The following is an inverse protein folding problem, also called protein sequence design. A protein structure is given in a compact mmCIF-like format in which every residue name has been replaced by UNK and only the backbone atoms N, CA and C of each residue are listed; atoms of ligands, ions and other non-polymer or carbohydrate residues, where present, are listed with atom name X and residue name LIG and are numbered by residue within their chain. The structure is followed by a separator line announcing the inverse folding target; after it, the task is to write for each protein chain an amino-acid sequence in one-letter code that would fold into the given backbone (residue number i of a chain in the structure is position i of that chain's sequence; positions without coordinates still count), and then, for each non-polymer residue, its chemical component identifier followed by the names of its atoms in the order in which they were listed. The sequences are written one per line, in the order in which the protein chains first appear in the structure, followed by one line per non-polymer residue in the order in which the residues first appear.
data_IF_470721288852
#
_entry.id   IF_470721288852
#
_cell.length_a   1.000
_cell.length_b   1.000
_cell.length_c   1.000
_cell.angle_alpha   90.00
_cell.angle_beta   90.00
_cell.angle_gamma   90.00
#
_symmetry.space_group_name_H-M   'P 1'
#
loop_
_entity.id
_entity.type
_entity.pdbx_description
1 polymer ?
#
# COMPACT_ATOMS: atom_id res chain seq x y z
N UNK A 1 -7.30 9.44 20.74
CA UNK A 1 -6.83 8.09 20.67
C UNK A 1 -7.45 7.80 19.45
N UNK A 2 -6.59 6.79 18.89
CA UNK A 2 -6.60 6.35 17.09
C UNK A 2 -6.78 4.81 17.50
N UNK A 3 -7.67 4.59 16.67
CA UNK A 3 -7.97 2.91 16.14
C UNK A 3 -7.86 3.25 14.51
N UNK A 4 -6.79 1.74 14.14
CA UNK A 4 -6.86 1.49 12.91
C UNK A 4 -7.03 0.50 12.63
N UNK A 5 -7.24 -0.29 11.85
CA UNK A 5 -7.63 -1.65 11.51
C UNK A 5 -7.36 -2.05 9.93
N UNK A 6 -6.58 -3.00 9.37
CA UNK A 6 -6.21 -2.99 8.17
C UNK A 6 -7.50 -4.33 7.67
N UNK A 7 -8.33 -4.17 7.13
CA UNK A 7 -9.28 -5.22 7.09
C UNK A 7 -8.43 -5.88 5.66
N UNK A 8 -7.98 -7.25 5.64
CA UNK A 8 -7.40 -8.31 4.56
C UNK A 8 -7.76 -8.15 3.28
N UNK A 9 -7.22 -8.06 2.05
CA UNK A 9 -7.82 -8.01 0.64
C UNK A 9 -8.49 -9.65 0.77
N UNK A 10 -8.94 -9.72 -0.46
CA UNK A 10 -9.16 -11.15 -0.70
C UNK A 10 -8.14 -11.58 -1.14
N UNK A 11 -7.38 -11.64 -1.51
CA UNK A 11 -6.19 -12.45 -1.68
C UNK A 11 -4.96 -12.14 -0.22
N UNK A 12 -5.63 -11.45 1.15
CA UNK A 12 -4.77 -11.40 2.37
C UNK A 12 -3.90 -10.86 2.41
N UNK A 13 -3.79 -9.66 1.81
CA UNK A 13 -2.65 -8.92 1.61
C UNK A 13 -3.10 -7.89 2.82
N UNK A 14 -2.34 -7.49 3.68
CA UNK A 14 -2.75 -6.32 4.70
C UNK A 14 -1.61 -5.58 5.08
N UNK A 15 -1.32 -4.79 6.06
CA UNK A 15 -0.14 -3.97 6.13
C UNK A 15 -0.46 -2.88 7.03
N UNK A 16 0.31 -2.07 7.73
CA UNK A 16 0.82 -1.77 8.80
C UNK A 16 0.38 0.01 9.31
N UNK A 17 0.18 0.57 10.30
CA UNK A 17 -0.11 2.08 10.65
C UNK A 17 0.48 2.79 9.66
N UNK A 18 -0.64 3.92 8.90
CA UNK A 18 -0.09 5.10 8.05
C UNK A 18 -1.10 5.06 6.91
N UNK A 19 -1.89 4.29 6.76
CA UNK A 19 -3.56 4.27 6.09
C UNK A 19 -2.84 4.30 4.55
N UNK A 20 -3.45 4.30 3.36
CA UNK A 20 -3.12 4.07 2.10
C UNK A 20 -2.05 4.51 1.21
N UNK A 21 -2.34 5.83 1.65
CA UNK A 21 -1.02 6.86 0.72
C UNK A 21 0.37 6.22 1.09
N UNK A 22 0.43 5.89 2.55
CA UNK A 22 1.51 5.24 2.87
C UNK A 22 1.98 3.65 2.52
N UNK A 23 0.93 2.90 2.79
CA UNK A 23 1.13 1.50 2.16
C UNK A 23 0.86 1.10 0.83
N UNK A 24 0.12 1.38 0.12
CA UNK A 24 -0.62 0.80 -1.15
C UNK A 24 -1.17 1.97 -1.72
N UNK A 25 -0.34 3.21 -2.19
CA UNK A 25 -0.74 4.33 -2.80
C UNK A 25 0.90 5.34 -3.14
N UNK A 26 0.56 6.37 -2.64
CA UNK A 26 1.20 7.55 -3.37
C UNK A 26 2.51 6.96 -3.11
N UNK A 27 3.28 6.30 -1.62
CA UNK A 27 4.48 6.31 -1.14
C UNK A 27 5.32 5.09 -2.62
N UNK A 28 4.43 3.47 -2.53
CA UNK A 28 5.08 2.88 -3.20
C UNK A 28 5.07 3.39 -4.68
N UNK A 29 3.98 3.72 -5.10
CA UNK A 29 3.72 4.44 -6.43
C UNK A 29 4.82 5.10 -7.04
N UNK A 30 5.05 5.71 -6.34
CA UNK A 30 6.39 7.07 -6.61
C UNK A 30 7.88 6.06 -6.82
N UNK A 31 7.73 5.58 -5.76
CA UNK A 31 8.87 4.63 -5.49
C UNK A 31 9.29 3.66 -6.81
N UNK A 32 8.04 2.82 -6.85
CA UNK A 32 7.89 2.29 -8.45
C UNK A 32 8.34 3.23 -9.14
N UNK A 33 7.25 3.80 -9.78
CA UNK A 33 7.22 5.02 -10.71
C UNK A 33 9.05 5.66 -11.10
N UNK A 34 9.70 5.75 -9.75
CA UNK A 34 10.86 6.13 -9.64
C UNK A 34 11.95 5.48 -10.81
N UNK A 35 12.04 3.68 -10.00
CA UNK A 35 12.56 2.69 -10.88
C UNK A 35 12.63 2.49 -12.20
N UNK A 36 11.07 3.05 -12.86
CA UNK A 36 11.13 3.20 -13.87
C UNK A 36 11.47 4.04 -14.57
N UNK A 37 11.96 5.55 -14.10
CA UNK A 37 12.53 6.61 -14.67
C UNK A 37 13.73 6.38 -14.64
N UNK A 38 14.38 5.17 -13.52
CA UNK A 38 15.90 5.30 -13.66
C UNK A 38 16.24 4.03 -14.65
N UNK A 39 15.35 3.07 -15.22
CA UNK A 39 15.47 2.78 -16.17
C UNK A 39 15.40 3.36 -17.86
N UNK A 40 14.90 4.57 -17.82
CA UNK A 40 15.06 5.20 -18.94
C UNK A 40 16.09 6.30 -19.07
N UNK A 41 16.64 6.68 -17.67
CA UNK A 41 17.56 7.75 -17.40
C UNK A 41 19.23 6.71 -18.00
N UNK A 42 18.88 5.26 -17.93
CA UNK A 42 20.23 4.24 -17.89
C UNK A 42 20.01 4.22 -19.64
N UNK A 43 18.91 4.58 -19.91
CA UNK A 43 19.21 4.13 -21.53
C UNK A 43 19.78 5.71 -22.27
N UNK A 44 18.81 6.67 -22.08
CA UNK A 44 19.70 7.97 -22.20
C UNK A 44 21.05 8.44 -21.61
N UNK A 45 21.21 7.84 -20.61
CA UNK A 45 23.00 8.38 -20.34
C UNK A 45 24.15 8.27 -21.15
N UNK A 46 23.64 7.15 -22.20
CA UNK A 46 24.73 6.12 -22.99
C UNK A 46 24.98 7.93 -24.36
N UNK A 47 23.86 8.94 -24.59
CA UNK A 47 23.93 9.93 -25.17
C UNK A 47 24.99 11.11 -24.28
N UNK A 48 25.01 11.02 -22.87
CA UNK A 48 26.00 11.68 -22.46
C UNK A 48 27.08 11.53 -22.00
N UNK A 49 27.42 10.04 -22.94
CA UNK A 49 28.63 9.70 -22.61
C UNK A 49 29.14 8.62 -21.80
N UNK A 50 28.13 8.21 -21.18
CA UNK A 50 28.12 6.59 -19.94
C UNK A 50 28.62 5.63 -21.09
N UNK A 51 29.27 4.91 -20.90
CA UNK A 51 29.64 3.64 -21.45
C UNK A 51 29.33 2.48 -20.59
N UNK A 52 28.68 1.72 -20.66
CA UNK A 52 28.48 -0.10 -20.04
C UNK A 52 28.55 -1.08 -21.15
N UNK A 53 28.85 -2.23 -21.31
CA UNK A 53 28.90 -3.46 -22.14
C UNK A 53 27.48 -4.53 -20.83
N UNK A 54 26.93 -4.17 -20.46
CA UNK A 54 25.82 -5.45 -19.80
C UNK A 54 24.42 -4.81 -20.49
N UNK A 55 23.61 -5.94 -20.60
CA UNK A 55 22.29 -5.86 -20.65
C UNK A 55 21.99 -5.32 -19.19
N UNK A 56 21.18 -4.36 -18.70
CA UNK A 56 20.66 -4.21 -17.17
C UNK A 56 19.49 -4.60 -16.87
N UNK A 57 18.88 -5.95 -16.40
CA UNK A 57 17.75 -6.62 -15.78
C UNK A 57 17.28 -6.05 -15.18
N UNK A 58 16.09 -5.29 -15.11
CA UNK A 58 15.19 -5.16 -13.47
C UNK A 58 15.02 -6.50 -12.74
N UNK A 59 15.26 -6.54 -11.44
CA UNK A 59 14.46 -7.59 -10.47
C UNK A 59 13.44 -7.00 -9.45
N UNK A 60 12.42 -7.21 -9.80
CA UNK A 60 11.24 -7.13 -9.26
C UNK A 60 11.50 -7.31 -7.63
N UNK A 61 11.73 -8.32 -7.40
CA UNK A 61 12.05 -8.60 -5.81
C UNK A 61 12.98 -7.48 -5.02
N UNK A 62 13.92 -7.51 -5.49
CA UNK A 62 15.37 -6.22 -5.18
C UNK A 62 14.20 -4.82 -4.94
N UNK A 63 13.70 -4.28 -6.12
CA UNK A 63 12.79 -3.56 -5.36
C UNK A 63 11.77 -3.35 -4.53
N UNK A 64 10.64 -4.24 -4.58
CA UNK A 64 9.77 -4.47 -3.93
C UNK A 64 9.64 -4.32 -2.79
N UNK A 65 11.52 -5.18 -2.41
CA UNK A 65 11.55 -5.97 -0.68
C UNK A 65 12.33 -4.36 -0.55
N UNK A 66 13.02 -3.27 -1.06
CA UNK A 66 13.20 -2.25 -0.48
C UNK A 66 12.11 -0.90 -0.88
N UNK A 67 11.20 -1.20 -1.71
CA UNK A 67 9.46 -0.37 -0.90
C UNK A 67 9.13 -0.91 0.31
N UNK A 68 8.72 -2.33 0.77
CA UNK A 68 8.58 -2.21 1.57
C UNK A 68 9.56 -2.22 2.87
N UNK A 69 10.77 -1.90 2.81
CA UNK A 69 11.64 -1.66 3.64
C UNK A 69 11.16 -0.43 4.02
N UNK A 70 11.17 0.27 3.09
CA UNK A 70 11.24 1.98 3.44
C UNK A 70 9.38 2.11 3.97
N UNK A 71 8.45 1.56 3.54
CA UNK A 71 7.35 1.36 4.35
C UNK A 71 7.04 0.97 5.09
N UNK A 72 7.98 0.19 6.07
CA UNK A 72 8.05 0.06 7.34
C UNK A 72 8.90 0.81 7.98
N UNK A 73 9.71 1.54 7.90
CA UNK A 73 10.47 2.62 8.94
C UNK A 73 9.08 3.51 9.06
N UNK A 74 8.45 3.95 8.03
CA UNK A 74 7.07 5.09 8.03
C UNK A 74 6.37 4.67 9.08
N UNK A 75 5.89 2.78 8.89
CA UNK A 75 4.90 2.94 10.14
C UNK A 75 5.22 2.62 11.19
N UNK A 76 6.88 2.25 11.51
CA UNK A 76 7.11 2.14 12.85
C UNK A 76 7.16 3.81 13.29
N UNK A 77 7.71 4.70 12.31
CA UNK A 77 7.92 6.20 12.84
C UNK A 77 6.36 6.87 12.94
N UNK A 78 5.34 6.37 12.44
CA UNK A 78 3.97 7.12 13.03
C UNK A 78 3.62 6.29 14.03
N UNK A 79 4.47 5.13 14.64
CA UNK A 79 3.54 4.46 15.88
C UNK A 79 4.37 5.42 17.09
N UNK A 80 6.26 5.55 17.06
CA UNK A 80 6.96 6.30 18.03
C UNK A 80 6.41 7.59 18.03
N UNK A 81 6.15 8.59 16.69
CA UNK A 81 5.37 9.71 16.79
C UNK A 81 4.41 9.65 18.05
N UNK A 82 2.89 8.84 17.39
CA UNK A 82 1.64 8.74 18.38
C UNK A 82 2.31 8.47 20.14
N UNK A 83 3.00 7.42 20.49
CA UNK A 83 3.46 7.51 21.62
C UNK A 83 4.04 8.27 22.07
N UNK A 84 4.76 8.92 21.69
CA UNK A 84 5.54 10.00 22.02
C UNK A 84 4.63 11.98 22.46
N UNK A 85 3.70 11.84 21.31
CA UNK A 85 2.56 12.76 21.89
C UNK A 85 1.49 12.36 22.42
N UNK A 86 1.39 11.10 23.52
CA UNK A 86 0.75 10.66 24.46
C UNK A 86 -0.38 10.25 23.32
N UNK A 87 -0.84 10.03 22.71
CA UNK A 87 -1.46 9.54 21.75
C UNK A 87 -1.92 8.12 22.11
N UNK A 88 -2.95 7.11 22.57
CA UNK A 88 -3.29 6.38 22.78
C UNK A 88 -3.47 5.93 21.37
N UNK A 89 -2.96 4.94 20.74
CA UNK A 89 -3.20 3.80 19.75
C UNK A 89 -3.26 2.48 20.02
N UNK A 90 -4.46 2.08 19.77
CA UNK A 90 -4.97 0.98 19.34
C UNK A 90 -5.10 0.04 17.81
N UNK A 91 -4.82 -1.51 17.31
CA UNK A 91 -4.99 -1.89 16.36
C UNK A 91 -6.15 -2.79 16.41
N UNK A 92 -7.17 -2.24 16.41
CA UNK A 92 -8.87 -2.50 16.65
C UNK A 92 -9.55 -2.04 14.97
N UNK A 93 -10.52 -2.48 15.10
CA UNK A 93 -11.44 -2.14 14.07
C UNK A 93 -12.98 -1.55 14.98
N UNK A 94 -12.82 -0.28 14.51
CA UNK A 94 -14.09 0.86 15.19
C UNK A 94 -15.48 0.45 14.38
N UNK A 95 -16.40 0.04 15.56
CA UNK A 95 -17.63 0.02 15.14
C UNK A 95 -18.60 0.90 16.10
N UNK A 96 -19.11 1.79 15.79
CA UNK A 96 -19.99 2.24 16.94
C UNK A 96 -21.19 1.67 17.09
N UNK A 97 -21.31 1.53 18.40
CA UNK A 97 -22.53 0.79 18.88
C UNK A 97 -23.43 1.73 19.91
N UNK A 98 -23.58 2.83 19.81
CA UNK A 98 -24.67 3.66 20.44
C UNK A 98 -24.25 4.81 20.76
N UNK A 99 -24.90 5.60 21.24
CA UNK A 99 -24.53 7.18 21.39
C UNK A 99 -22.65 7.46 22.27
N UNK A 100 -22.28 7.91 21.66
CA UNK A 100 -20.40 8.04 22.65
C UNK A 100 -19.98 6.94 22.69
N UNK A 101 -20.27 5.60 22.22
CA UNK A 101 -19.78 4.47 22.07
C UNK A 101 -19.43 3.61 21.42
N UNK A 102 -18.15 3.50 21.22
CA UNK A 102 -17.52 2.79 19.59
C UNK A 102 -16.71 1.34 21.00
N UNK A 103 -17.23 0.28 19.63
CA UNK A 103 -16.57 -1.12 20.04
C UNK A 103 -14.94 -1.00 19.08
N UNK A 104 -14.14 -1.66 19.79
CA UNK A 104 -12.99 -1.91 19.12
C UNK A 104 -12.62 -3.27 19.24
N UNK A 105 -12.25 -3.99 17.97
CA UNK A 105 -12.50 -5.05 17.70
C UNK A 105 -11.15 -5.38 17.28
N UNK A 106 -10.29 -6.34 17.77
CA UNK A 106 -8.85 -6.72 17.30
C UNK A 106 -8.88 -7.68 16.99
N UNK A 107 -7.54 -8.19 16.14
CA UNK A 107 -7.50 -9.47 15.26
C UNK A 107 -7.86 -10.51 15.68
N UNK A 108 -7.70 -10.81 16.97
CA UNK A 108 -8.32 -11.83 17.77
C UNK A 108 -9.31 -11.91 18.01
N UNK A 109 -10.39 -10.81 17.37
CA UNK A 109 -11.89 -10.96 17.97
C UNK A 109 -12.28 -10.47 19.43
N UNK A 110 -10.86 -10.18 19.83
CA UNK A 110 -11.27 -9.36 21.49
C UNK A 110 -11.56 -7.91 21.43
N UNK A 111 -12.70 -7.69 22.03
CA UNK A 111 -13.80 -6.48 22.24
C UNK A 111 -13.71 -5.96 22.83
N UNK A 112 -13.18 -4.64 22.91
CA UNK A 112 -13.48 -3.61 24.24
C UNK A 112 -14.26 -2.31 23.49
N UNK A 113 -15.16 -1.58 24.96
CA UNK A 113 -15.74 -0.76 24.76
C UNK A 113 -15.05 0.94 25.23
N UNK A 114 -15.54 1.85 24.32
CA UNK A 114 -14.78 2.67 24.79
C UNK A 114 -15.71 4.17 24.45
N UNK A 115 -15.65 5.28 25.43
CA UNK A 115 -16.48 6.12 25.05
C UNK A 115 -15.62 7.15 24.77
N UNK A 116 -15.90 8.85 24.36
CA UNK A 116 -15.61 9.95 23.84
C UNK A 116 -16.73 10.85 23.86
N UNK A 117 -16.00 12.26 24.52
CA UNK A 117 -17.36 13.12 24.04
C UNK A 117 -17.03 13.78 22.34
N UNK A 118 -16.09 13.74 21.69
CA UNK A 118 -16.18 13.89 20.35
C UNK A 118 -15.20 12.42 19.40
N UNK A 119 -15.58 12.22 18.33
CA UNK A 119 -15.50 11.52 16.82
C UNK A 119 -14.81 11.85 15.80
N UNK A 120 -13.77 11.27 15.45
CA UNK A 120 -13.41 11.93 13.96
C UNK A 120 -13.52 10.32 13.25
N UNK A 121 -14.16 10.98 12.04
CA UNK A 121 -14.51 9.35 10.92
C UNK A 121 -13.52 9.31 9.97
N UNK A 122 -11.99 8.82 9.96
CA UNK A 122 -11.48 8.80 8.63
C UNK A 122 -10.42 7.63 7.99
N UNK A 123 -11.66 6.60 7.94
CA UNK A 123 -11.67 5.44 7.41
C UNK A 123 -10.99 5.44 6.36
N UNK A 124 -11.00 5.73 4.95
CA UNK A 124 -10.51 5.96 4.05
C UNK A 124 -11.60 4.91 3.27
N UNK A 125 -10.93 4.48 1.95
CA UNK A 125 -11.47 3.94 0.98
C UNK A 125 -10.95 2.59 0.66
N UNK A 126 -11.81 1.72 -0.03
CA UNK A 126 -11.01 0.73 -0.64
C UNK A 126 -11.34 0.06 -1.88
N UNK A 127 -10.39 -0.25 -2.81
CA UNK A 127 -10.85 -0.92 -4.19
C UNK A 127 -12.05 -1.30 -4.31
N UNK A 128 -12.67 -1.43 -5.53
CA UNK A 128 -13.95 -1.67 -6.45
C UNK A 128 -13.85 -3.14 -6.80
N UNK A 129 -14.41 -3.93 -6.67
CA UNK A 129 -14.42 -5.18 -7.65
C UNK A 129 -15.81 -4.59 -8.66
N UNK A 130 -15.50 -5.27 -9.42
CA UNK A 130 -16.59 -5.36 -10.74
C UNK A 130 -18.06 -6.40 -10.77
N UNK A 131 -17.82 -7.01 -9.63
CA UNK A 131 -19.12 -8.05 -9.11
C UNK A 131 -19.16 -9.06 -10.69
N UNK A 132 -17.94 -9.34 -11.38
CA UNK A 132 -18.11 -10.86 -12.54
C UNK A 132 -17.22 -11.72 -11.81
N UNK A 133 -17.76 -13.40 -12.67
CA UNK A 133 -16.99 -14.22 -11.59
C UNK A 133 -15.84 -14.24 -11.97
N UNK A 134 -14.74 -14.70 -11.34
CA UNK A 134 -13.31 -14.49 -11.24
C UNK A 134 -12.67 -13.20 -10.63
N UNK A 135 -13.45 -12.45 -10.33
CA UNK A 135 -12.89 -11.12 -10.32
C UNK A 135 -11.90 -11.11 -8.91
N UNK A 136 -12.58 -11.35 -7.56
CA UNK A 136 -12.12 -11.78 -6.43
C UNK A 136 -10.80 -13.00 -6.03
N UNK A 137 -11.18 -13.85 -7.00
CA UNK A 137 -10.55 -14.78 -6.83
C UNK A 137 -9.35 -14.52 -7.51
N UNK A 138 -9.41 -14.27 -9.15
CA UNK A 138 -8.03 -14.21 -10.12
C UNK A 138 -7.21 -12.91 -10.24
N UNK A 139 -7.92 -11.64 -9.52
CA UNK A 139 -7.56 -10.59 -10.23
C UNK A 139 -6.92 -9.79 -8.74
N UNK A 140 -5.79 -9.17 -8.90
CA UNK A 140 -5.31 -8.38 -7.84
C UNK A 140 -5.94 -6.77 -7.77
N UNK A 141 -5.74 -6.32 -6.53
CA UNK A 141 -5.78 -4.57 -6.54
C UNK A 141 -4.43 -3.94 -6.19
N UNK A 142 -4.27 -2.68 -6.34
CA UNK A 142 -3.49 -1.93 -5.94
C UNK A 142 -3.11 -2.34 -4.51
N UNK A 143 -4.19 -2.65 -3.61
CA UNK A 143 -3.55 -3.09 -2.11
C UNK A 143 -2.95 -4.28 -2.18
N UNK A 144 -2.67 -5.11 -3.28
CA UNK A 144 -2.56 -6.29 -3.28
C UNK A 144 -0.15 -6.22 -4.35
N UNK A 145 -0.40 -5.31 -5.18
CA UNK A 145 0.37 -4.84 -6.11
C UNK A 145 1.82 -4.23 -5.57
N UNK A 146 2.00 -3.40 -4.70
CA UNK A 146 3.22 -3.15 -4.19
C UNK A 146 3.91 -3.77 -3.42
N UNK A 147 3.07 -5.10 -2.51
CA UNK A 147 3.83 -6.38 -1.81
C UNK A 147 3.66 -7.77 -2.69
N UNK A 148 3.63 -7.92 -3.64
CA UNK A 148 3.55 -8.39 -4.61
C UNK A 148 4.88 -9.85 -4.63
N UNK A 149 4.97 -10.56 -3.85
CA UNK A 149 5.83 -12.33 -3.83
C UNK A 149 6.58 -12.02 -4.85
N UNK A 150 6.08 -11.98 -5.83
CA UNK A 150 6.63 -11.99 -7.62
C UNK A 150 6.20 -11.12 -8.57
N UNK A 151 7.00 -11.41 -9.85
CA UNK A 151 7.05 -10.28 -10.77
C UNK A 151 5.75 -10.47 -11.44
N UNK A 152 4.80 -9.63 -11.52
CA UNK A 152 3.48 -9.90 -12.10
C UNK A 152 3.47 -10.18 -14.26
N UNK A 153 4.90 -9.91 -14.67
CA UNK A 153 4.47 -10.55 -15.81
C UNK A 153 3.71 -9.63 -16.89
N UNK A 154 3.52 -10.41 -17.53
CA UNK A 154 2.14 -9.58 -18.82
C UNK A 154 1.12 -9.65 -18.33
N UNK A 155 0.63 -8.13 -17.85
CA UNK A 155 -0.02 -8.03 -16.73
C UNK A 155 -1.72 -6.99 -17.84
N UNK A 156 -2.60 -7.43 -17.55
CA UNK A 156 -4.09 -6.54 -18.01
C UNK A 156 -4.27 -5.42 -17.16
N UNK A 157 -4.37 -4.33 -16.88
CA UNK A 157 -4.71 -3.28 -15.65
C UNK A 157 -6.18 -2.72 -16.48
N UNK A 158 -7.35 -3.26 -15.84
CA UNK A 158 -9.10 -3.28 -15.86
C UNK A 158 -9.51 -1.25 -14.82
N UNK A 159 -9.28 -0.47 -16.02
CA UNK A 159 -9.79 0.83 -15.64
C UNK A 159 -8.79 2.12 -15.78
N UNK A 160 -9.39 3.25 -15.62
CA UNK A 160 -9.14 4.25 -16.81
C UNK A 160 -8.68 5.36 -15.69
N UNK A 161 -8.84 5.97 -14.25
CA UNK A 161 -8.37 6.40 -13.14
C UNK A 161 -7.18 6.94 -13.09
N UNK A 162 -6.21 8.18 -12.37
CA UNK A 162 -4.88 8.42 -12.14
C UNK A 162 -4.47 6.96 -11.70
N UNK A 163 -4.57 6.22 -10.56
CA UNK A 163 -4.03 4.86 -10.08
C UNK A 163 -2.99 4.20 -11.42
N UNK A 164 -3.89 4.13 -12.50
CA UNK A 164 -3.41 3.70 -13.52
C UNK A 164 -2.63 3.57 -14.74
N UNK A 165 -1.92 5.20 -14.84
CA UNK A 165 -1.54 5.59 -15.84
C UNK A 165 -0.02 5.06 -15.03
N UNK A 166 0.56 5.91 -14.08
CA UNK A 166 1.82 5.26 -13.53
C UNK A 166 1.91 4.32 -13.02
N UNK A 167 1.12 3.17 -12.89
CA UNK A 167 1.39 1.83 -12.74
C UNK A 167 1.97 0.86 -13.99
N UNK A 168 1.06 1.33 -15.02
CA UNK A 168 1.77 0.70 -16.60
C UNK A 168 2.99 1.26 -16.84
N UNK A 169 3.50 2.72 -16.74
CA UNK A 169 4.78 3.40 -17.24
C UNK A 169 5.79 2.30 -16.36
N UNK A 170 5.73 1.64 -15.27
CA UNK A 170 6.49 1.10 -14.06
C UNK A 170 6.98 -0.19 -15.08
N UNK A 171 6.36 -0.61 -15.96
CA UNK A 171 6.26 -2.11 -16.30
C UNK A 171 6.13 -2.38 -17.33
N UNK A 172 6.53 -1.28 -18.70
CA UNK A 172 6.44 -1.71 -19.68
C UNK A 172 7.92 -2.01 -20.46
N UNK A 173 8.66 -2.17 -20.23
CA UNK A 173 10.25 -3.14 -20.40
C UNK A 173 10.61 -4.39 -19.96
N UNK A 174 9.89 -6.11 -20.60
CA UNK A 174 10.69 -7.20 -20.48
C UNK A 174 12.55 -7.15 -20.46
#
# INVERSE_FOLDING_TARGET
MVLDFVTPTPQGSSWGLGGTCVNVGCIPKKLMHQAALLGQALQDSRKFGWHFTEDVKHNWMTMTESVQNYIGSLNWGYRVTLRDKKVMFENAYGEFVGPHTVKATNKKGVEKLYTAERFIIATGERPRYLGVPGDKEYCISSDDLFSLPYCPGKTLVVGASYKYPSVSSAWQNP
#
